data_IF_033899210257
#
_entry.id   IF_033899210257
#
_cell.length_a   1.000
_cell.length_b   1.000
_cell.length_c   1.000
_cell.angle_alpha   90.00
_cell.angle_beta   90.00
_cell.angle_gamma   90.00
#
_symmetry.space_group_name_H-M   'P 1'
#
loop_
_entity.id
_entity.type
_entity.pdbx_description
1 polymer ?
#
# COMPACT_ATOMS: atom_id res chain seq x y z
N UNK A 1 -4.14 31.67 -49.73
CA UNK A 1 -3.14 31.33 -48.92
C UNK A 1 -3.25 31.64 -47.87
N UNK A 2 -3.98 30.59 -46.72
CA UNK A 2 -4.46 30.92 -45.20
C UNK A 2 -3.22 30.23 -44.77
N UNK A 3 -2.65 31.18 -43.51
CA UNK A 3 -1.91 30.35 -42.90
C UNK A 3 -2.11 30.21 -41.42
N UNK A 4 -2.22 28.31 -41.16
CA UNK A 4 -2.65 28.22 -40.10
C UNK A 4 -1.99 29.03 -38.73
N UNK A 5 -2.75 28.99 -37.94
CA UNK A 5 -2.83 29.79 -36.34
C UNK A 5 -2.18 28.87 -35.51
N UNK A 6 -1.02 28.98 -35.27
CA UNK A 6 -0.26 28.24 -33.96
C UNK A 6 -1.68 27.81 -32.74
N UNK A 7 -0.96 26.27 -32.49
CA UNK A 7 -1.72 26.38 -30.96
C UNK A 7 -1.71 26.86 -29.88
N UNK A 8 -2.54 27.26 -29.03
CA UNK A 8 -2.63 27.90 -28.29
C UNK A 8 -2.91 26.86 -26.62
N UNK A 9 -2.98 25.60 -27.03
CA UNK A 9 -3.66 24.63 -25.95
C UNK A 9 -2.63 24.02 -25.37
N UNK A 10 -1.31 24.03 -26.35
CA UNK A 10 -0.04 22.90 -25.75
C UNK A 10 0.46 24.04 -24.95
N UNK A 11 0.25 25.35 -24.68
CA UNK A 11 1.03 25.88 -24.15
C UNK A 11 0.56 25.73 -22.18
N UNK A 12 -0.67 25.76 -22.51
CA UNK A 12 -1.69 25.82 -21.00
C UNK A 12 -1.61 24.09 -20.29
N UNK A 13 -1.50 23.66 -20.98
CA UNK A 13 -0.73 21.75 -20.86
C UNK A 13 0.52 21.55 -20.15
N UNK A 14 0.94 21.98 -20.68
CA UNK A 14 2.72 22.30 -20.65
C UNK A 14 2.93 23.02 -19.25
N UNK A 15 2.46 24.21 -18.90
CA UNK A 15 2.26 24.98 -17.94
C UNK A 15 1.86 24.65 -16.62
N UNK A 16 0.64 23.89 -16.78
CA UNK A 16 -0.09 22.91 -15.69
C UNK A 16 0.72 21.95 -15.28
N UNK A 17 1.32 21.12 -16.30
CA UNK A 17 2.34 19.48 -16.01
C UNK A 17 3.55 20.46 -14.96
N UNK A 18 4.08 21.51 -15.38
CA UNK A 18 5.14 21.80 -14.50
C UNK A 18 4.88 22.64 -13.73
N UNK A 19 3.64 22.72 -12.96
CA UNK A 19 3.09 23.62 -11.63
C UNK A 19 3.07 21.97 -11.13
N UNK A 20 2.28 21.24 -11.69
CA UNK A 20 1.92 20.12 -10.91
C UNK A 20 3.35 19.49 -10.65
N UNK A 21 4.45 19.34 -11.32
CA UNK A 21 5.55 18.89 -10.95
C UNK A 21 6.37 19.43 -9.78
N UNK A 22 6.50 20.69 -9.92
CA UNK A 22 7.19 21.11 -8.85
C UNK A 22 6.13 21.18 -7.50
N UNK A 23 4.87 21.63 -7.88
CA UNK A 23 4.13 20.69 -6.08
C UNK A 23 4.24 19.67 -5.78
N UNK A 24 4.31 18.37 -6.51
CA UNK A 24 4.49 17.38 -5.89
C UNK A 24 6.33 16.87 -5.69
N UNK A 25 7.21 17.84 -6.12
CA UNK A 25 8.33 17.65 -5.42
C UNK A 25 8.82 18.29 -4.30
N UNK A 26 8.30 19.67 -4.08
CA UNK A 26 7.78 19.71 -2.77
C UNK A 26 7.02 19.48 -1.51
N UNK A 27 5.64 18.94 -2.07
CA UNK A 27 4.84 18.01 -1.24
C UNK A 27 5.30 16.41 -0.74
N UNK A 28 6.05 16.31 -1.97
CA UNK A 28 6.54 14.60 -1.26
C UNK A 28 8.28 14.80 -1.52
N UNK A 29 8.93 14.83 -1.08
CA UNK A 29 10.63 14.99 -1.20
C UNK A 29 10.97 13.84 -0.97
N UNK A 30 11.51 13.54 -1.82
CA UNK A 30 12.19 12.32 -2.89
C UNK A 30 11.33 11.28 -3.35
N UNK A 31 9.69 11.45 -3.55
CA UNK A 31 9.17 10.16 -4.20
C UNK A 31 8.65 10.96 -6.28
N UNK A 32 8.96 10.19 -6.54
CA UNK A 32 7.89 10.12 -8.18
C UNK A 32 6.87 11.43 -7.82
N UNK A 33 7.45 12.49 -9.24
CA UNK A 33 7.10 13.87 -9.24
C UNK A 33 6.61 14.48 -11.11
N UNK A 34 6.75 13.36 -11.63
CA UNK A 34 6.47 13.64 -13.08
C UNK A 34 5.61 12.70 -13.51
N UNK A 35 4.61 13.11 -14.05
CA UNK A 35 3.63 11.89 -15.20
C UNK A 35 4.30 10.82 -15.39
N UNK A 36 6.21 10.72 -15.86
CA UNK A 36 6.84 9.47 -16.40
C UNK A 36 6.95 8.37 -15.05
N UNK A 37 7.53 9.13 -13.48
CA UNK A 37 7.37 8.48 -12.54
C UNK A 37 6.17 8.04 -11.86
N UNK A 38 5.03 8.78 -11.90
CA UNK A 38 3.68 8.76 -11.53
C UNK A 38 3.18 7.16 -12.52
N UNK A 39 3.79 6.97 -13.72
CA UNK A 39 3.31 5.73 -14.33
C UNK A 39 4.28 4.53 -13.63
N UNK A 40 5.10 4.38 -12.72
CA UNK A 40 5.78 3.39 -12.58
C UNK A 40 5.08 2.99 -11.16
N UNK A 41 4.01 2.71 -11.34
CA UNK A 41 3.56 1.97 -10.04
C UNK A 41 4.39 1.18 -9.22
N UNK A 42 5.08 0.74 -9.39
CA UNK A 42 5.83 0.23 -8.29
C UNK A 42 6.65 1.44 -7.53
N UNK A 43 7.27 2.10 -7.97
CA UNK A 43 8.40 3.48 -7.21
C UNK A 43 7.09 4.16 -6.45
N UNK A 44 5.96 4.33 -6.87
CA UNK A 44 4.40 5.51 -6.08
C UNK A 44 4.66 4.25 -4.84
N UNK A 45 4.41 2.92 -4.93
CA UNK A 45 3.94 2.34 -3.94
C UNK A 45 4.90 2.13 -3.53
N UNK A 46 5.66 2.31 -3.32
CA UNK A 46 7.06 2.29 -2.51
C UNK A 46 7.40 3.10 -1.77
N UNK A 47 6.98 4.73 -2.02
CA UNK A 47 6.87 5.89 -1.38
C UNK A 47 5.97 6.25 -0.91
N UNK A 48 4.52 5.67 -1.22
CA UNK A 48 3.71 5.80 -0.29
C UNK A 48 3.46 4.92 0.70
N UNK A 49 4.22 3.84 0.41
CA UNK A 49 4.35 2.81 2.08
C UNK A 49 5.02 4.12 2.69
N UNK A 50 6.57 4.50 2.24
CA UNK A 50 6.97 4.60 3.20
C UNK A 50 6.55 5.91 3.97
N UNK A 51 5.82 7.07 3.67
CA UNK A 51 4.61 7.73 4.35
C UNK A 51 3.53 7.10 5.04
N UNK A 52 3.19 6.44 4.60
CA UNK A 52 2.31 5.36 5.57
C UNK A 52 3.48 4.53 7.30
N UNK A 53 4.60 4.40 7.00
CA UNK A 53 5.24 3.65 7.70
C UNK A 53 5.75 4.69 8.55
N UNK A 54 5.94 6.21 8.31
CA UNK A 54 5.98 7.11 9.08
C UNK A 54 4.78 7.80 9.59
N UNK A 55 4.23 6.94 9.71
CA UNK A 55 2.61 7.54 10.25
C UNK A 55 1.78 8.88 9.43
N UNK A 56 2.20 8.93 8.25
CA UNK A 56 1.90 10.17 7.42
C UNK A 56 0.88 9.81 6.40
N UNK A 57 -0.31 9.43 7.20
CA UNK A 57 -1.57 9.17 6.14
C UNK A 57 -2.27 9.43 5.23
N UNK A 58 -1.75 11.24 5.12
CA UNK A 58 -2.55 11.96 4.22
C UNK A 58 -1.21 11.84 2.93
N UNK A 59 0.17 12.21 3.52
CA UNK A 59 0.63 11.80 2.12
C UNK A 59 0.69 10.69 1.71
N UNK A 60 0.36 9.69 2.22
CA UNK A 60 0.74 8.43 1.54
C UNK A 60 -0.91 8.66 0.56
N UNK A 61 -2.09 8.66 1.06
CA UNK A 61 -3.12 8.75 0.14
C UNK A 61 -3.31 9.51 -0.72
N UNK A 62 -2.90 10.69 -0.46
CA UNK A 62 -2.13 12.00 -1.37
C UNK A 62 -1.77 11.74 -2.81
N UNK A 63 -0.77 10.69 -2.37
CA UNK A 63 0.30 10.48 -3.82
C UNK A 63 -0.12 9.54 -4.12
N UNK A 64 -1.40 8.35 -3.44
CA UNK A 64 -1.45 7.37 -4.51
C UNK A 64 -2.68 7.82 -5.18
N UNK A 65 -3.49 8.74 -4.64
CA UNK A 65 -5.16 9.62 -5.50
C UNK A 65 -4.09 10.29 -6.91
N UNK A 66 -3.37 11.05 -6.64
CA UNK A 66 -2.57 11.54 -8.03
C UNK A 66 -2.03 10.64 -9.05
N UNK A 67 -1.45 9.43 -8.84
CA UNK A 67 -0.92 8.48 -9.29
C UNK A 67 -2.35 7.51 -9.78
N UNK A 68 -3.58 7.43 -8.77
CA UNK A 68 -4.88 6.68 -9.80
C UNK A 68 -5.28 8.05 -10.63
N UNK A 69 -4.61 9.04 -10.61
CA UNK A 69 -5.57 9.95 -11.99
C UNK A 69 -4.38 10.07 -12.97
N UNK A 70 -3.32 9.41 -12.98
CA UNK A 70 -2.18 9.84 -13.94
C UNK A 70 -2.12 8.58 -14.76
N UNK A 71 -2.28 7.07 -14.27
CA UNK A 71 -1.72 6.19 -14.38
C UNK A 71 -3.48 5.29 -14.40
N UNK A 72 -4.44 5.63 -14.80
CA UNK A 72 -5.90 5.59 -14.82
C UNK A 72 -6.32 3.85 -14.99
N UNK A 73 -5.24 3.22 -16.21
CA UNK A 73 -5.67 1.99 -16.52
C UNK A 73 -4.72 0.65 -15.39
N UNK A 74 -3.89 1.34 -14.39
CA UNK A 74 -3.40 0.35 -13.27
C UNK A 74 -4.26 0.31 -12.05
N UNK A 75 -4.58 -0.67 -12.32
CA UNK A 75 -4.99 -1.71 -10.48
C UNK A 75 -4.53 -1.04 -9.36
N UNK A 76 -2.74 -1.32 -9.14
CA UNK A 76 -2.18 -1.18 -8.45
C UNK A 76 -2.33 0.05 -7.63
N UNK A 77 -2.13 1.43 -7.86
CA UNK A 77 -1.71 1.85 -6.95
C UNK A 77 -2.90 2.01 -6.25
N UNK A 78 -4.47 1.96 -7.12
CA UNK A 78 -6.18 1.81 -6.30
C UNK A 78 -5.64 0.76 -4.75
N UNK A 79 -5.12 -0.51 -5.53
CA UNK A 79 -5.29 -1.57 -4.54
C UNK A 79 -3.98 -0.80 -3.31
N UNK A 80 -3.22 -0.35 -3.67
CA UNK A 80 -2.29 0.10 -2.38
C UNK A 80 -2.99 1.05 -1.48
N UNK A 81 -4.36 1.95 -2.22
CA UNK A 81 -4.69 3.06 -2.00
C UNK A 81 -5.57 2.22 -0.54
N UNK A 82 -6.50 1.40 -1.13
CA UNK A 82 -7.59 0.59 -0.90
C UNK A 82 -7.11 -0.01 0.79
N UNK A 83 -5.84 -0.21 0.67
CA UNK A 83 -4.98 -0.89 1.74
C UNK A 83 -4.75 -0.94 2.74
N UNK A 84 -4.02 0.90 2.31
CA UNK A 84 -3.87 1.88 3.45
C UNK A 84 -5.20 2.28 4.40
N UNK A 85 -6.26 2.51 3.86
CA UNK A 85 -7.26 2.70 4.33
C UNK A 85 -8.02 2.06 4.93
N UNK A 86 -7.70 0.62 4.78
CA UNK A 86 -8.61 -0.73 5.72
C UNK A 86 -7.73 -1.13 6.70
N UNK A 87 -5.89 -0.61 6.71
CA UNK A 87 -5.30 -1.05 7.88
C UNK A 87 -5.74 0.37 8.93
N UNK A 88 -5.43 1.53 8.27
CA UNK A 88 -6.31 2.49 9.18
C UNK A 88 -7.68 2.60 9.65
N UNK A 89 -8.61 1.56 9.64
CA UNK A 89 -9.72 1.72 9.45
C UNK A 89 -10.44 3.00 9.25
N UNK A 90 -10.38 3.30 7.83
CA UNK A 90 -11.23 4.74 7.17
C UNK A 90 -12.50 3.86 6.52
N UNK A 91 -13.39 3.50 6.97
CA UNK A 91 -14.61 2.98 6.21
C UNK A 91 -15.08 3.78 5.19
N UNK A 92 -15.18 4.98 5.92
CA UNK A 92 -15.89 5.31 4.41
C UNK A 92 -15.51 5.76 3.37
N UNK A 93 -13.88 6.29 3.41
CA UNK A 93 -13.30 6.59 2.46
C UNK A 93 -12.62 5.45 1.68
N UNK A 94 -12.32 4.19 2.50
CA UNK A 94 -12.51 3.02 1.85
C UNK A 94 -13.70 2.49 0.75
N UNK A 95 -14.87 2.45 1.20
CA UNK A 95 -16.19 2.53 0.34
C UNK A 95 -16.33 3.32 -0.40
N UNK A 96 -15.91 4.80 -0.94
CA UNK A 96 -15.86 5.98 -1.64
C UNK A 96 -14.93 5.15 -2.75
N UNK A 97 -13.50 5.07 -2.39
CA UNK A 97 -12.64 4.69 -3.41
C UNK A 97 -12.77 2.94 -4.22
N UNK A 98 -13.35 2.06 -3.17
CA UNK A 98 -13.63 0.89 -3.62
C UNK A 98 -14.68 0.80 -4.79
N UNK A 99 -16.09 1.95 -4.53
CA UNK A 99 -17.10 2.23 -5.35
C UNK A 99 -16.64 3.00 -6.75
N UNK A 100 -15.33 3.92 -6.44
CA UNK A 100 -14.69 4.43 -7.97
C UNK A 100 -13.68 3.26 -8.83
N UNK A 101 -13.37 2.55 -7.74
CA UNK A 101 -12.41 1.32 -8.41
C UNK A 101 -13.32 0.38 -9.21
N UNK A 102 -14.83 0.00 -8.63
CA UNK A 102 -15.08 -0.72 -9.36
C UNK A 102 -15.94 -0.37 -10.50
N UNK A 103 -16.23 1.24 -10.79
CA UNK A 103 -16.90 1.54 -12.07
C UNK A 103 -15.48 1.98 -12.55
N UNK A 104 -14.42 1.69 -12.59
CA UNK A 104 -13.13 1.70 -13.68
C UNK A 104 -12.86 0.55 -13.80
N UNK A 105 -13.05 -0.52 -13.20
CA UNK A 105 -12.22 -2.03 -12.91
C UNK A 105 -13.47 -3.12 -12.83
N UNK A 106 -14.68 -2.98 -13.63
CA UNK A 106 -15.62 -3.87 -13.95
C UNK A 106 -15.39 -4.97 -13.49
N UNK A 107 -14.85 -5.71 -14.36
CA UNK A 107 -14.13 -7.04 -14.44
C UNK A 107 -12.67 -7.08 -13.66
N UNK A 108 -12.53 -6.53 -12.36
CA UNK A 108 -11.18 -6.76 -11.77
C UNK A 108 -11.50 -8.27 -10.91
N UNK A 109 -10.25 -8.84 -11.11
CA UNK A 109 -10.41 -10.38 -10.19
C UNK A 109 -9.99 -9.61 -9.00
N UNK A 110 -9.58 -8.64 -8.61
CA UNK A 110 -9.32 -8.50 -7.10
C UNK A 110 -10.78 -7.77 -6.48
N UNK A 111 -12.16 -8.03 -6.85
CA UNK A 111 -13.16 -7.13 -6.40
C UNK A 111 -13.64 -8.28 -5.20
N UNK A 112 -13.67 -9.48 -5.46
CA UNK A 112 -14.37 -10.21 -4.19
C UNK A 112 -13.37 -9.42 -2.83
N UNK A 113 -12.13 -9.60 -3.21
CA UNK A 113 -11.38 -9.52 -1.95
C UNK A 113 -11.66 -8.29 -1.57
N UNK A 114 -11.90 -6.77 -2.06
CA UNK A 114 -12.40 -5.52 -2.22
C UNK A 114 -14.04 -5.50 -0.98
N UNK A 115 -14.41 -6.60 -1.32
CA UNK A 115 -15.60 -6.48 -0.71
C UNK A 115 -15.48 -7.10 0.25
N UNK A 116 -15.10 -8.38 0.43
CA UNK A 116 -14.33 -9.18 1.78
C UNK A 116 -13.86 -8.37 2.70
N UNK A 117 -12.84 -7.25 2.70
CA UNK A 117 -12.34 -6.72 3.23
C UNK A 117 -13.48 -5.17 3.22
N UNK A 118 -14.02 -4.96 3.02
CA UNK A 118 -14.92 -3.60 2.95
C UNK A 118 -16.32 -4.14 3.68
N UNK A 119 -16.65 -5.70 3.78
CA UNK A 119 -17.66 -6.01 4.61
C UNK A 119 -17.46 -5.37 6.33
N UNK A 120 -15.59 -6.32 6.84
CA UNK A 120 -15.08 -5.78 7.85
C UNK A 120 -15.28 -4.57 8.39
N UNK A 121 -14.99 -3.89 7.22
CA UNK A 121 -14.84 -2.59 7.76
C UNK A 121 -16.00 -1.37 7.86
N UNK A 122 -16.96 -1.53 7.24
CA UNK A 122 -17.93 -0.86 6.86
C UNK A 122 -19.37 -1.69 6.64
N UNK A 123 -19.44 -2.68 7.59
CA UNK A 123 -20.43 -4.00 7.18
C UNK A 123 -22.00 -3.21 6.74
N UNK A 124 -22.34 -1.86 7.47
CA UNK A 124 -23.52 -1.19 6.76
C UNK A 124 -23.69 -0.59 5.37
N UNK A 125 -22.92 -0.82 4.74
CA UNK A 125 -22.44 -0.46 3.55
C UNK A 125 -22.72 -2.09 2.45
N UNK A 126 -23.91 -1.29 1.92
CA UNK A 126 -24.72 -2.41 1.18
C UNK A 126 -23.97 -3.26 -0.29
N UNK A 127 -23.29 -1.94 -0.31
CA UNK A 127 -22.09 -2.53 -1.90
C UNK A 127 -21.66 -3.75 -1.10
N UNK A 128 -21.01 -4.08 -0.13
CA UNK A 128 -19.74 -5.10 0.41
C UNK A 128 -21.02 -6.46 1.00
N UNK A 129 -22.64 -6.24 1.00
CA UNK A 129 -23.41 -7.61 1.08
C UNK A 129 -23.04 -8.52 -0.26
N UNK A 130 -22.55 -8.28 -1.88
CA UNK A 130 -22.52 -8.72 -2.34
C UNK A 130 -21.04 -9.79 -2.44
N UNK A 131 -20.25 -9.88 -1.20
CA UNK A 131 -18.82 -10.56 -0.54
C UNK A 131 -19.92 -12.03 -0.19
N UNK A 132 -19.62 -12.98 -1.72
CA UNK A 132 -19.87 -14.41 -0.55
C UNK A 132 -19.22 -14.86 0.55
N UNK A 133 -20.10 -14.81 1.42
CA UNK A 133 -19.87 -15.46 2.59
C UNK A 133 -18.77 -17.04 2.89
N UNK A 134 -18.26 -17.51 1.86
CA UNK A 134 -17.70 -18.72 1.78
C UNK A 134 -16.26 -18.14 2.16
N UNK A 135 -15.47 -17.16 2.59
CA UNK A 135 -13.98 -17.15 2.79
C UNK A 135 -13.97 -16.16 3.78
N UNK A 136 -15.23 -15.20 4.42
CA UNK A 136 -15.31 -14.27 5.26
C UNK A 136 -15.21 -14.59 7.26
N UNK A 137 -14.93 -15.96 7.09
CA UNK A 137 -15.10 -16.85 8.32
C UNK A 137 -13.68 -17.66 8.53
N UNK A 138 -12.87 -16.74 8.40
CA UNK A 138 -11.81 -17.42 8.97
C UNK A 138 -10.29 -16.04 8.94
N UNK A 139 -10.53 -16.24 10.47
CA UNK A 139 -9.07 -15.22 11.40
C UNK A 139 -10.11 -13.98 11.45
N UNK A 140 -9.93 -13.70 12.82
CA UNK A 140 -9.75 -12.42 13.58
C UNK A 140 -8.63 -11.60 13.40
N UNK A 141 -8.12 -12.08 12.81
CA UNK A 141 -6.57 -11.52 12.21
C UNK A 141 -7.04 -11.09 10.68
N UNK A 142 -5.78 -10.00 10.11
CA UNK A 142 -5.75 -9.88 8.95
C UNK A 142 -5.20 -11.47 8.56
N UNK A 143 -5.87 -12.46 7.79
CA UNK A 143 -6.06 -13.74 7.78
C UNK A 143 -4.44 -14.88 8.68
N UNK A 144 -4.41 -16.14 8.39
CA UNK A 144 -3.56 -16.77 8.89
C UNK A 144 -2.30 -16.70 7.54
N UNK A 145 -1.17 -16.17 7.58
CA UNK A 145 -0.02 -16.25 6.76
C UNK A 145 0.49 -17.09 6.13
N UNK A 146 0.36 -17.28 4.57
CA UNK A 146 0.65 -15.85 3.38
C UNK A 146 -0.87 -15.69 3.35
N UNK A 147 -2.05 -15.27 3.71
CA UNK A 147 -3.04 -15.30 2.87
C UNK A 147 -3.87 -13.87 2.88
N UNK A 148 -2.72 -12.82 3.46
CA UNK A 148 -2.72 -11.93 3.38
C UNK A 148 -2.30 -11.01 1.99
N UNK A 149 -3.23 -10.27 1.22
CA UNK A 149 -2.71 -9.42 0.48
C UNK A 149 -1.95 -8.42 0.99
N UNK A 150 -1.12 -7.86 0.32
CA UNK A 150 -0.30 -6.77 0.08
C UNK A 150 0.43 -6.02 -0.69
N UNK A 151 -0.56 -5.50 -1.17
CA UNK A 151 -0.84 -4.32 -2.29
C UNK A 151 0.20 -3.15 -2.07
N UNK A 152 0.15 -2.64 -0.78
CA UNK A 152 1.39 -1.87 -0.33
C UNK A 152 2.58 -2.30 -0.53
N UNK A 153 2.98 -3.58 -1.24
CA UNK A 153 4.32 -4.50 -1.20
C UNK A 153 4.96 -4.35 0.09
N UNK A 154 4.55 -4.23 1.27
CA UNK A 154 5.26 -3.93 2.91
C UNK A 154 6.31 -4.65 2.64
N UNK A 155 7.53 -5.03 3.71
CA UNK A 155 8.55 -6.13 3.46
C UNK A 155 7.85 -6.89 4.50
N UNK A 156 7.79 -8.49 3.84
CA UNK A 156 6.82 -9.23 5.33
C UNK A 156 7.88 -9.58 6.35
N UNK A 157 8.90 -8.47 6.58
CA UNK A 157 10.06 -8.94 7.16
C UNK A 157 9.74 -8.88 9.11
N UNK A 158 8.75 -10.09 9.37
CA UNK A 158 8.85 -10.31 10.69
C UNK A 158 10.68 -10.64 10.84
N UNK A 159 11.70 -10.76 10.30
CA UNK A 159 12.49 -10.89 10.99
C UNK A 159 13.55 -10.07 11.72
N UNK A 160 13.15 -8.42 11.98
CA UNK A 160 13.67 -7.57 12.55
C UNK A 160 12.75 -8.17 14.36
N UNK A 161 11.57 -8.39 13.78
CA UNK A 161 10.65 -8.86 15.08
C UNK A 161 10.74 -10.47 16.01
N UNK A 162 10.81 -11.30 15.12
CA UNK A 162 11.94 -12.72 15.49
C UNK A 162 13.65 -12.12 15.61
N UNK A 163 14.07 -11.26 15.55
CA UNK A 163 15.76 -11.28 15.79
C UNK A 163 15.39 -10.58 17.49
N UNK A 164 14.35 -9.10 16.94
CA UNK A 164 14.58 -8.61 18.47
C UNK A 164 14.00 -9.99 19.65
N UNK A 165 12.95 -10.54 19.07
CA UNK A 165 12.51 -11.87 20.19
C UNK A 165 13.33 -12.83 20.65
N UNK A 166 13.83 -13.40 20.07
CA UNK A 166 15.59 -14.04 20.11
C UNK A 166 16.31 -13.44 20.74
N UNK A 167 16.78 -12.27 20.98
CA UNK A 167 17.66 -11.39 21.28
C UNK A 167 17.21 -11.68 22.70
N UNK A 168 16.18 -11.02 23.02
CA UNK A 168 15.35 -11.14 24.46
C UNK A 168 15.42 -12.36 25.02
N UNK A 169 14.93 -13.35 24.49
CA UNK A 169 14.97 -14.52 24.48
C UNK A 169 16.16 -14.76 25.73
N UNK A 170 17.45 -14.57 24.75
CA UNK A 170 18.84 -15.17 25.07
C UNK A 170 19.20 -14.00 26.26
N UNK A 171 18.93 -12.95 26.10
CA UNK A 171 18.73 -11.94 27.55
C UNK A 171 18.26 -12.28 28.57
N UNK A 172 17.19 -12.41 28.69
CA UNK A 172 16.67 -13.55 29.62
C UNK A 172 17.09 -14.30 29.97
N UNK A 173 17.44 -15.27 29.53
CA UNK A 173 18.14 -16.71 30.03
C UNK A 173 19.80 -16.47 30.24
N UNK A 174 20.19 -15.43 31.27
CA UNK A 174 21.15 -15.24 31.46
C UNK A 174 21.29 -15.95 32.99
N UNK A 175 22.51 -16.87 32.34
CA UNK A 175 23.48 -17.58 33.60
C UNK A 175 24.38 -18.47 32.40
N UNK A 176 25.52 -17.77 32.23
CA UNK A 176 26.62 -18.61 31.38
C UNK A 176 27.06 -19.25 32.25
N UNK A 177 26.83 -20.71 32.02
CA UNK A 177 27.47 -21.64 32.91
C UNK A 177 28.82 -21.89 31.89
N UNK A 178 30.05 -21.84 32.36
CA UNK A 178 31.42 -21.86 32.20
C UNK A 178 31.49 -23.15 31.00
N UNK A 179 32.43 -23.27 30.07
CA UNK A 179 32.46 -24.38 29.40
C UNK A 179 33.62 -25.44 30.70
N UNK A 180 32.82 -26.41 30.60
CA UNK A 180 33.37 -27.81 31.63
C UNK A 180 34.85 -28.13 30.54
N UNK A 181 35.64 -27.51 30.63
CA UNK A 181 36.98 -28.12 30.35
C UNK A 181 37.54 -30.14 31.59
N UNK A 182 37.47 -30.99 30.89
CA UNK A 182 37.70 -31.81 31.57
C UNK A 182 38.07 -33.00 30.73
N UNK A 183 39.28 -32.78 30.68
CA UNK A 183 40.87 -34.31 30.52
C UNK A 183 40.19 -35.82 30.44
N UNK A 184 39.86 -36.67 29.29
CA UNK A 184 41.21 -37.62 28.86
C UNK A 184 40.81 -38.36 30.17
N UNK A 185 40.76 -40.46 29.70
CA UNK A 185 41.30 -41.59 29.87
C UNK A 185 40.08 -42.39 29.92
N UNK A 186 40.27 -43.37 29.11
CA UNK A 186 41.22 -44.66 28.70
C UNK A 186 40.18 -45.02 27.91
N UNK A 187 40.58 -46.19 26.55
CA UNK A 187 42.09 -47.17 26.79
C UNK A 187 43.04 -46.91 25.62
#
# INVERSE_FOLDING_TARGET
>A
MEKPAPAKTDFSEAARRRIRDRYLAVRFPGAPHTDADLRDSAGVIKSARLYFEDDDLERACELLEIACEVNRDDESPWLAHLEILFLKRKGHEFAELAHRFHERFPGSGRWPEILRLGLRLAPQNKVFHGAHPREADIDEHYGAWPQVQNWIQAPFDLTGDVLAAEFHARMRGGEVAAPISAKASKE
#
